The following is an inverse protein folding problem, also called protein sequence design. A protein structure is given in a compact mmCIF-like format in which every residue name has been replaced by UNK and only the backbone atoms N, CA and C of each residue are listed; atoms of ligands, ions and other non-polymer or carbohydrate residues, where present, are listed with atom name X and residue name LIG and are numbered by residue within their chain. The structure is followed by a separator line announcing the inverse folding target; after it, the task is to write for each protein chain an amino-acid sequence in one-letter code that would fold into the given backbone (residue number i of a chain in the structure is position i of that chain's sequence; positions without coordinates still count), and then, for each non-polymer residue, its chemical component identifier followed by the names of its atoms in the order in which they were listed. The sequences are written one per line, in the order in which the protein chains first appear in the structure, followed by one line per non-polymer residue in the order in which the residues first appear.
data_IF_548806435622
#
_entry.id   IF_548806435622
#
_cell.length_a   1.000
_cell.length_b   1.000
_cell.length_c   1.000
_cell.angle_alpha   90.00
_cell.angle_beta   90.00
_cell.angle_gamma   90.00
#
_symmetry.space_group_name_H-M   'P 1'
#
loop_
_entity.id
_entity.type
_entity.pdbx_description
1 polymer ?
#
# COMPACT_ATOMS: atom_id res chain seq x y z
N UNK A 1 32.44 -13.14 -42.85
CA UNK A 1 32.02 -14.36 -43.02
C UNK A 1 31.08 -14.56 -42.25
N UNK A 2 29.79 -14.40 -43.10
CA UNK A 2 28.41 -15.62 -42.67
C UNK A 2 28.66 -16.88 -41.85
N UNK A 3 28.24 -16.51 -40.64
CA UNK A 3 27.84 -18.17 -39.99
C UNK A 3 27.66 -19.00 -40.43
N UNK A 4 28.01 -20.49 -40.41
CA UNK A 4 27.27 -21.22 -41.59
C UNK A 4 25.64 -21.73 -41.31
N UNK A 5 24.58 -21.98 -41.79
CA UNK A 5 23.02 -21.94 -41.67
C UNK A 5 22.61 -23.08 -40.53
N UNK A 6 23.14 -23.62 -40.68
CA UNK A 6 22.83 -24.61 -39.54
C UNK A 6 22.90 -24.32 -38.09
N UNK A 7 23.75 -23.39 -37.73
CA UNK A 7 24.20 -22.65 -36.63
C UNK A 7 23.43 -21.66 -36.32
N UNK A 8 22.54 -20.65 -37.29
CA UNK A 8 21.54 -19.94 -36.66
C UNK A 8 20.34 -20.76 -36.80
N UNK A 9 20.05 -21.85 -37.38
CA UNK A 9 19.04 -22.64 -37.01
C UNK A 9 18.81 -22.92 -35.27
N UNK A 10 19.90 -23.63 -34.83
CA UNK A 10 20.61 -23.90 -33.37
C UNK A 10 19.97 -22.80 -32.47
N UNK A 11 20.32 -21.57 -32.59
CA UNK A 11 20.41 -20.56 -32.41
C UNK A 11 19.02 -19.99 -32.13
N UNK A 12 18.63 -19.93 -33.47
CA UNK A 12 16.85 -19.52 -33.23
C UNK A 12 16.02 -20.78 -32.42
N UNK A 13 16.09 -21.53 -32.44
CA UNK A 13 15.58 -23.16 -31.65
C UNK A 13 15.78 -22.66 -29.71
N UNK A 14 17.07 -22.19 -29.73
CA UNK A 14 17.32 -21.87 -28.32
C UNK A 14 16.46 -20.78 -28.10
N UNK A 15 16.63 -19.28 -28.33
CA UNK A 15 16.14 -18.18 -28.49
C UNK A 15 14.75 -18.45 -28.25
N UNK A 16 13.80 -19.18 -29.27
CA UNK A 16 12.79 -19.56 -28.44
C UNK A 16 12.13 -20.41 -28.04
N UNK A 17 12.87 -20.97 -27.10
CA UNK A 17 12.53 -21.74 -26.04
C UNK A 17 13.19 -21.19 -25.09
N UNK A 18 14.00 -19.96 -24.79
CA UNK A 18 13.80 -19.32 -24.04
C UNK A 18 12.99 -18.32 -23.89
N UNK A 19 12.25 -17.81 -24.44
CA UNK A 19 11.47 -16.62 -24.48
C UNK A 19 10.30 -17.87 -24.16
N UNK A 20 9.53 -18.80 -24.30
CA UNK A 20 9.06 -19.52 -23.76
C UNK A 20 9.03 -19.81 -22.44
N UNK A 21 10.47 -20.04 -21.68
CA UNK A 21 10.27 -20.22 -20.51
C UNK A 21 10.04 -18.96 -19.71
N UNK A 22 10.43 -17.65 -20.29
CA UNK A 22 10.84 -16.21 -20.01
C UNK A 22 8.82 -16.25 -19.28
N UNK A 23 8.13 -16.19 -20.43
CA UNK A 23 7.18 -16.02 -20.84
C UNK A 23 6.03 -16.81 -19.17
N UNK A 24 6.79 -18.06 -19.21
CA UNK A 24 5.87 -19.40 -17.93
C UNK A 24 6.60 -18.71 -17.16
N UNK A 25 7.57 -18.07 -16.57
CA UNK A 25 8.09 -17.55 -15.37
C UNK A 25 7.00 -16.29 -14.55
N UNK A 26 5.81 -15.30 -15.48
CA UNK A 26 5.54 -14.11 -15.03
C UNK A 26 4.20 -14.44 -14.21
N UNK A 27 3.96 -16.07 -14.18
CA UNK A 27 2.53 -16.51 -13.58
C UNK A 27 3.29 -16.85 -11.93
N UNK A 28 2.15 -16.39 -11.33
CA UNK A 28 2.23 -16.60 -9.74
C UNK A 28 3.29 -18.07 -9.41
N UNK A 29 4.08 -18.09 -8.70
CA UNK A 29 4.72 -19.33 -8.22
C UNK A 29 3.42 -20.24 -7.13
N UNK A 30 2.43 -19.77 -6.63
CA UNK A 30 1.52 -19.99 -6.08
C UNK A 30 0.21 -21.20 -6.76
N UNK A 31 0.36 -20.85 -7.99
CA UNK A 31 -0.13 -22.31 -8.66
C UNK A 31 0.36 -23.48 -9.43
N UNK A 32 1.87 -23.44 -8.84
CA UNK A 32 2.71 -24.40 -9.05
C UNK A 32 2.57 -25.34 -7.56
N UNK A 33 1.97 -24.68 -6.37
CA UNK A 33 1.89 -25.68 -5.65
C UNK A 33 1.06 -26.90 -5.78
N UNK A 34 1.37 -28.37 -6.37
CA UNK A 34 0.44 -29.15 -6.46
C UNK A 34 -0.05 -29.61 -4.80
N UNK A 35 -1.19 -28.94 -5.24
CA UNK A 35 -2.15 -29.27 -2.70
C UNK A 35 -1.77 -30.60 -2.54
N UNK A 36 -0.56 -31.26 -1.35
CA UNK A 36 -1.28 -32.72 -1.38
C UNK A 36 -1.72 -32.67 -0.13
N UNK A 37 -3.16 -32.19 -0.80
CA UNK A 37 -4.51 -32.28 0.52
C UNK A 37 -5.45 -33.72 -0.41
N UNK A 38 -6.07 -34.47 0.57
CA UNK A 38 -6.68 -35.61 0.35
C UNK A 38 -8.39 -35.76 -0.33
N UNK A 39 -8.39 -34.29 -0.68
CA UNK A 39 -9.72 -33.93 -1.10
C UNK A 39 -9.60 -32.76 -2.71
N UNK A 40 -9.15 -33.39 -3.89
CA UNK A 40 -8.85 -32.34 -4.69
C UNK A 40 -10.57 -31.92 -5.06
N UNK A 41 -10.46 -30.42 -5.07
CA UNK A 41 -11.61 -30.12 -5.29
C UNK A 41 -11.18 -29.74 -6.59
N UNK A 42 -12.37 -29.83 -7.86
CA UNK A 42 -12.34 -30.11 -9.08
C UNK A 42 -11.42 -28.57 -9.81
N UNK A 43 -10.05 -28.92 -10.43
CA UNK A 43 -9.77 -27.78 -11.17
C UNK A 43 -10.38 -27.52 -12.64
N UNK A 44 -11.87 -26.12 -12.57
CA UNK A 44 -12.46 -25.96 -13.71
C UNK A 44 -12.13 -24.18 -13.97
N UNK A 45 -11.04 -24.05 -13.43
CA UNK A 45 -10.81 -22.90 -13.71
C UNK A 45 -10.20 -22.96 -15.15
N UNK A 46 -10.40 -21.94 -16.43
CA UNK A 46 -10.01 -22.29 -17.67
C UNK A 46 -8.96 -21.77 -17.99
N UNK A 47 -8.66 -20.86 -17.21
CA UNK A 47 -6.62 -20.37 -17.09
C UNK A 47 -5.90 -21.10 -16.62
N UNK A 48 -6.44 -22.10 -15.62
CA UNK A 48 -5.48 -23.07 -15.52
C UNK A 48 -5.07 -24.07 -16.65
N UNK A 49 -5.92 -24.58 -17.18
CA UNK A 49 -6.43 -25.21 -18.28
C UNK A 49 -5.47 -25.15 -19.27
N UNK A 50 -5.55 -23.58 -20.24
CA UNK A 50 -4.40 -23.05 -20.54
C UNK A 50 -2.96 -23.41 -20.26
N UNK A 51 -2.70 -22.84 -19.10
CA UNK A 51 -1.39 -22.98 -18.43
C UNK A 51 -1.18 -24.34 -18.35
N UNK A 52 -2.14 -25.20 -17.89
CA UNK A 52 -1.19 -26.65 -18.23
C UNK A 52 -1.05 -26.98 -19.48
N UNK A 53 -1.82 -26.38 -20.29
CA UNK A 53 -1.16 -27.01 -22.03
C UNK A 53 -0.15 -25.67 -22.63
N UNK A 54 0.23 -24.80 -21.77
CA UNK A 54 1.99 -24.45 -22.68
C UNK A 54 2.94 -24.89 -21.84
N UNK A 55 2.56 -25.59 -20.43
CA UNK A 55 3.68 -26.43 -20.01
C UNK A 55 3.66 -27.62 -20.88
N UNK A 56 2.87 -28.60 -21.20
CA UNK A 56 3.21 -29.15 -21.53
C UNK A 56 3.74 -29.05 -23.42
N UNK A 57 3.25 -28.19 -23.84
CA UNK A 57 3.91 -27.22 -25.17
C UNK A 57 5.47 -27.02 -25.03
N UNK A 58 5.88 -26.26 -23.74
CA UNK A 58 6.95 -26.19 -23.55
C UNK A 58 7.76 -27.58 -23.15
N UNK A 59 7.31 -28.65 -22.49
CA UNK A 59 7.71 -29.74 -22.60
C UNK A 59 7.72 -30.40 -23.55
N UNK A 60 7.55 -30.57 -24.72
CA UNK A 60 7.09 -30.99 -26.21
C UNK A 60 8.59 -30.37 -26.96
N UNK A 61 8.43 -29.43 -26.86
CA UNK A 61 9.27 -28.11 -26.95
C UNK A 61 10.83 -29.09 -26.82
N UNK A 62 10.74 -28.66 -25.51
CA UNK A 62 12.21 -29.29 -25.00
C UNK A 62 12.83 -30.04 -25.35
N UNK A 63 11.80 -31.77 -25.37
CA UNK A 63 12.04 -32.97 -26.06
C UNK A 63 12.09 -33.05 -27.71
N UNK A 64 12.08 -31.81 -28.12
CA UNK A 64 12.51 -31.94 -29.43
C UNK A 64 13.59 -32.22 -30.27
N UNK A 65 13.65 -33.21 -31.27
CA UNK A 65 15.15 -33.05 -31.70
C UNK A 65 16.12 -32.08 -32.08
N UNK A 66 15.39 -30.95 -32.38
CA UNK A 66 16.32 -30.09 -33.01
C UNK A 66 16.72 -29.56 -31.38
N UNK A 67 15.95 -29.11 -30.92
CA UNK A 67 16.57 -28.15 -29.44
C UNK A 67 17.37 -29.07 -28.86
N UNK A 68 17.10 -31.00 -28.89
CA UNK A 68 18.25 -31.94 -27.69
C UNK A 68 19.76 -31.50 -28.80
N UNK A 69 19.59 -31.65 -30.18
CA UNK A 69 20.53 -31.73 -30.84
C UNK A 69 21.33 -30.35 -30.65
N UNK A 70 20.65 -29.02 -30.71
CA UNK A 70 21.22 -27.67 -31.13
C UNK A 70 21.92 -27.35 -28.92
N UNK A 71 21.34 -28.17 -28.06
CA UNK A 71 21.25 -28.57 -26.72
C UNK A 71 22.92 -29.01 -26.63
N UNK A 72 23.00 -30.38 -27.39
CA UNK A 72 24.20 -31.01 -27.48
C UNK A 72 25.32 -30.80 -27.97
N UNK A 73 25.19 -30.13 -29.15
CA UNK A 73 26.10 -29.34 -30.16
C UNK A 73 26.63 -27.76 -29.13
N UNK A 74 25.89 -27.53 -28.62
CA UNK A 74 26.25 -26.24 -27.79
C UNK A 74 27.03 -27.00 -26.34
N UNK A 75 26.67 -28.01 -26.07
CA UNK A 75 27.82 -28.70 -24.90
C UNK A 75 29.17 -29.16 -25.24
N UNK A 76 28.68 -29.33 -26.72
CA UNK A 76 30.48 -29.69 -27.23
C UNK A 76 30.97 -28.62 -27.70
N UNK A 77 30.11 -28.02 -27.70
CA UNK A 77 31.38 -26.15 -28.06
C UNK A 77 31.92 -25.81 -27.13
N UNK A 78 31.09 -25.47 -26.63
CA UNK A 78 31.65 -25.40 -24.82
C UNK A 78 32.72 -26.28 -23.74
N UNK A 79 32.46 -27.63 -24.64
CA UNK A 79 33.58 -28.50 -24.01
C UNK A 79 35.28 -27.77 -25.13
N UNK A 80 35.05 -27.66 -26.25
CA UNK A 80 36.11 -27.48 -27.33
C UNK A 80 36.87 -25.84 -27.23
N UNK A 81 35.84 -25.09 -26.28
CA UNK A 81 35.90 -23.68 -26.30
C UNK A 81 37.19 -23.47 -24.73
N UNK A 82 37.72 -24.68 -24.74
CA UNK A 82 38.79 -24.90 -23.34
C UNK A 82 39.23 -23.71 -22.19
N UNK A 83 38.50 -23.24 -21.38
CA UNK A 83 38.70 -22.38 -20.34
C UNK A 83 38.99 -21.02 -19.78
N UNK A 84 38.45 -20.31 -21.25
CA UNK A 84 38.42 -18.64 -20.72
C UNK A 84 36.95 -18.62 -20.90
N UNK A 85 35.92 -19.15 -21.23
CA UNK A 85 34.25 -18.52 -21.28
C UNK A 85 34.10 -18.70 -19.41
N UNK A 86 34.77 -17.95 -18.73
CA UNK A 86 34.15 -17.66 -17.38
C UNK A 86 32.44 -17.34 -17.56
N UNK A 87 31.96 -18.42 -17.34
CA UNK A 87 30.02 -18.67 -17.09
C UNK A 87 29.85 -17.69 -16.44
N UNK A 88 30.09 -16.27 -16.34
CA UNK A 88 29.71 -15.07 -15.33
C UNK A 88 28.78 -14.24 -16.22
N UNK A 89 28.32 -14.45 -17.44
CA UNK A 89 27.42 -13.58 -18.14
C UNK A 89 26.20 -12.76 -17.60
N UNK A 90 25.87 -13.32 -16.42
CA UNK A 90 24.57 -12.78 -15.71
C UNK A 90 25.77 -11.43 -14.78
N UNK A 91 26.73 -11.75 -14.79
CA UNK A 91 27.46 -10.28 -13.92
C UNK A 91 28.02 -9.80 -14.35
N UNK A 92 28.34 -9.60 -15.73
CA UNK A 92 29.42 -8.79 -16.71
C UNK A 92 28.50 -8.19 -17.90
N UNK A 93 27.01 -8.57 -18.47
CA UNK A 93 26.01 -8.06 -18.54
C UNK A 93 25.40 -6.82 -17.70
N UNK A 94 25.26 -7.00 -16.54
CA UNK A 94 24.74 -5.80 -15.52
C UNK A 94 25.67 -4.83 -15.30
N UNK A 95 27.14 -4.76 -15.74
CA UNK A 95 27.92 -3.97 -16.28
C UNK A 95 28.13 -2.73 -16.82
N UNK A 96 28.11 -3.82 -18.20
CA UNK A 96 27.86 -2.57 -18.84
C UNK A 96 26.12 -1.95 -19.83
N UNK A 97 25.13 -2.62 -19.16
CA UNK A 97 24.29 -1.26 -19.24
C UNK A 97 24.12 -0.64 -18.32
N UNK A 98 24.64 -0.77 -17.13
CA UNK A 98 24.57 0.44 -15.99
C UNK A 98 25.28 2.23 -17.41
N UNK A 99 24.30 3.17 -17.45
CA UNK A 99 24.62 4.12 -17.72
C UNK A 99 26.19 4.99 -16.93
N UNK A 100 27.21 5.63 -17.09
CA UNK A 100 27.85 6.03 -15.97
C UNK A 100 27.11 6.79 -14.69
N UNK A 101 27.83 6.11 -13.77
CA UNK A 101 27.28 6.43 -12.57
C UNK A 101 26.95 7.85 -12.02
N UNK A 102 25.80 8.51 -11.48
CA UNK A 102 25.49 10.03 -11.84
C UNK A 102 26.67 10.23 -11.02
N UNK A 103 27.03 11.57 -11.07
CA UNK A 103 28.45 12.25 -10.39
C UNK A 103 27.98 12.14 -8.79
N UNK A 104 28.89 11.49 -7.46
CA UNK A 104 28.67 11.16 -6.71
C UNK A 104 27.45 12.66 -6.55
N UNK A 105 26.45 12.05 -5.30
CA UNK A 105 25.66 12.63 -5.35
C UNK A 105 25.98 13.97 -4.02
N UNK A 106 25.81 14.84 -4.82
CA UNK A 106 26.31 16.24 -3.65
C UNK A 106 26.18 15.92 -2.11
N UNK A 107 26.64 16.79 -1.19
CA UNK A 107 26.21 16.14 0.19
C UNK A 107 25.10 16.76 0.18
N UNK A 108 24.47 15.94 0.75
CA UNK A 108 22.55 16.17 1.03
C UNK A 108 22.34 17.27 1.49
N UNK A 109 22.49 18.49 0.61
CA UNK A 109 21.43 19.54 1.27
C UNK A 109 20.46 19.23 1.90
N UNK A 110 20.11 19.55 3.10
CA UNK A 110 19.18 19.41 3.82
C UNK A 110 18.06 20.55 3.15
N UNK A 111 17.38 20.17 2.32
CA UNK A 111 16.52 20.59 1.81
C UNK A 111 15.35 20.90 2.74
N UNK A 112 15.55 22.27 3.33
CA UNK A 112 14.14 22.43 4.22
C UNK A 112 12.93 22.35 3.38
N UNK A 113 12.59 21.16 3.53
CA UNK A 113 10.93 21.10 3.14
C UNK A 113 10.28 22.17 4.14
N UNK A 114 10.04 23.12 3.38
CA UNK A 114 8.86 23.74 3.59
C UNK A 114 7.60 23.14 4.30
N UNK A 115 7.37 23.13 5.04
CA UNK A 115 6.29 22.45 5.94
C UNK A 115 4.74 22.81 5.42
N UNK A 116 3.93 23.04 4.51
CA UNK A 116 3.15 23.06 4.00
C UNK A 116 2.00 22.31 4.61
N UNK A 117 1.90 22.53 6.29
CA UNK A 117 1.02 22.17 6.79
C UNK A 117 0.09 21.82 5.81
N UNK A 118 -0.58 20.53 6.06
CA UNK A 118 -1.65 19.64 5.30
C UNK A 118 -2.67 20.12 5.86
N UNK A 119 -3.02 20.82 6.93
CA UNK A 119 -4.06 21.22 7.69
C UNK A 119 -4.43 22.86 7.95
N UNK A 120 -5.14 23.66 8.11
CA UNK A 120 -5.90 24.96 7.97
C UNK A 120 -5.15 25.36 9.08
N UNK A 121 -4.51 26.73 8.85
CA UNK A 121 -4.38 27.89 9.58
C UNK A 121 -5.54 28.29 9.86
N UNK A 122 -6.31 27.69 10.73
CA UNK A 122 -7.65 28.79 11.40
C UNK A 122 -6.99 30.00 12.11
N UNK A 123 -7.43 30.81 11.38
CA UNK A 123 -7.54 32.31 12.14
C UNK A 123 -8.66 32.49 13.82
N UNK A 124 -9.03 31.11 13.91
CA UNK A 124 -10.05 31.21 15.14
C UNK A 124 -8.91 30.91 15.67
N UNK A 125 -8.06 31.43 16.82
CA UNK A 125 -7.64 30.91 18.17
C UNK A 125 -7.97 30.02 19.10
N UNK A 126 -8.59 29.01 18.21
CA UNK A 126 -9.20 27.99 19.28
C UNK A 126 -8.15 27.38 20.31
N UNK A 127 -7.99 28.19 21.75
CA UNK A 127 -6.56 27.62 22.37
C UNK A 127 -6.88 26.05 22.67
N UNK A 128 -5.47 25.29 22.62
CA UNK A 128 -5.03 24.06 22.57
C UNK A 128 -6.05 22.98 23.61
N UNK A 129 -7.12 22.26 22.97
CA UNK A 129 -7.64 21.53 23.71
C UNK A 129 -6.34 20.99 24.99
N UNK A 130 -6.65 21.02 26.05
CA UNK A 130 -5.76 20.13 26.99
C UNK A 130 -6.23 18.75 27.77
N UNK A 131 -5.33 17.85 28.19
CA UNK A 131 -5.86 17.09 28.51
C UNK A 131 -6.79 17.03 29.78
N UNK A 132 -6.87 17.99 30.92
CA UNK A 132 -7.34 18.01 31.87
C UNK A 132 -9.41 18.41 31.61
N UNK A 133 -9.21 18.86 30.01
CA UNK A 133 -10.63 19.59 29.57
C UNK A 133 -11.11 18.62 28.79
N UNK A 134 -10.87 16.99 28.29
CA UNK A 134 -10.80 16.30 27.36
C UNK A 134 -12.59 15.55 27.71
N UNK A 135 -12.59 15.28 28.94
CA UNK A 135 -13.59 14.93 29.07
C UNK A 135 -15.01 15.70 28.82
N UNK A 136 -14.71 16.85 28.68
CA UNK A 136 -16.09 17.81 28.81
C UNK A 136 -15.46 18.29 28.02
N UNK A 137 -14.88 18.00 27.01
CA UNK A 137 -14.96 18.31 25.13
C UNK A 137 -15.75 17.40 24.30
N UNK A 138 -15.46 15.96 25.26
CA UNK A 138 -16.25 14.42 24.35
C UNK A 138 -17.56 14.67 24.50
N UNK A 139 -18.21 15.33 26.01
CA UNK A 139 -19.15 15.05 26.36
C UNK A 139 -20.11 16.43 25.64
N UNK A 140 -19.37 17.48 25.46
CA UNK A 140 -19.99 18.68 24.56
C UNK A 140 -19.85 18.54 23.00
N UNK A 141 -19.05 17.38 22.50
CA UNK A 141 -18.71 16.97 21.54
C UNK A 141 -19.97 16.28 20.88
N UNK A 142 -20.43 14.86 22.05
CA UNK A 142 -21.21 14.62 21.15
C UNK A 142 -22.78 14.79 21.73
N UNK A 143 -23.29 15.42 22.62
CA UNK A 143 -23.80 16.59 22.64
C UNK A 143 -24.34 17.51 21.83
N UNK A 144 -23.35 18.48 21.10
CA UNK A 144 -23.68 18.54 19.70
C UNK A 144 -23.77 17.75 18.67
N UNK A 145 -23.09 17.08 18.40
CA UNK A 145 -23.37 16.23 17.57
C UNK A 145 -24.22 14.54 17.73
N UNK A 146 -25.02 13.86 17.24
CA UNK A 146 -25.75 12.90 16.82
C UNK A 146 -25.29 11.55 16.09
N UNK A 147 -24.81 11.91 14.96
CA UNK A 147 -24.17 11.26 13.98
C UNK A 147 -23.08 10.38 14.56
N UNK A 148 -22.11 11.38 15.43
CA UNK A 148 -20.82 10.89 15.56
C UNK A 148 -20.46 10.80 17.20
N UNK A 149 -19.86 9.75 17.29
CA UNK A 149 -19.52 9.28 18.85
C UNK A 149 -18.18 9.26 18.93
N UNK A 150 -17.53 9.94 19.86
CA UNK A 150 -16.30 9.73 21.07
C UNK A 150 -16.32 9.33 22.05
N UNK A 151 -15.38 8.38 22.69
CA UNK A 151 -15.15 7.99 23.87
C UNK A 151 -14.13 7.39 24.12
N UNK A 152 -13.02 7.83 25.35
CA UNK A 152 -12.27 6.98 25.93
C UNK A 152 -12.43 5.65 25.55
N UNK A 153 -11.26 4.89 25.11
CA UNK A 153 -10.89 3.27 24.60
C UNK A 153 -10.19 2.55 25.49
N UNK A 154 -11.09 1.94 26.99
CA UNK A 154 -10.03 1.24 28.02
C UNK A 154 -10.34 -0.06 27.44
N UNK A 155 -9.36 -1.12 27.07
CA UNK A 155 -9.61 -2.28 27.40
C UNK A 155 -10.08 -2.87 28.87
N UNK A 156 -11.10 -4.00 28.66
CA UNK A 156 -11.94 -4.08 29.27
C UNK A 156 -11.06 -4.46 30.93
N UNK A 157 -10.42 -4.72 31.51
CA UNK A 157 -9.60 -4.54 32.71
C UNK A 157 -9.17 -3.46 33.24
N UNK A 158 -8.78 -2.67 32.72
CA UNK A 158 -8.43 -1.46 33.52
C UNK A 158 -9.01 -0.35 34.32
N UNK A 159 -9.45 -0.86 35.46
CA UNK A 159 -10.16 0.00 36.54
C UNK A 159 -9.54 1.38 36.93
N UNK A 160 -9.10 1.70 36.21
CA UNK A 160 -7.71 2.87 37.05
C UNK A 160 -8.41 4.37 36.04
N UNK A 161 -9.46 5.38 36.35
CA UNK A 161 -9.98 6.46 36.11
C UNK A 161 -9.12 7.65 35.90
N UNK A 162 -7.53 7.03 35.70
CA UNK A 162 -6.29 7.88 35.26
C UNK A 162 -6.23 8.24 33.57
N UNK A 163 -5.90 8.94 33.27
CA UNK A 163 -6.49 8.97 31.76
C UNK A 163 -4.56 8.80 31.56
N UNK A 164 -4.46 7.55 31.36
CA UNK A 164 -2.94 6.91 30.36
C UNK A 164 -2.39 7.77 29.83
N UNK A 165 -1.07 8.37 29.41
CA UNK A 165 -0.65 8.38 28.79
C UNK A 165 0.28 7.69 27.59
N UNK A 166 0.33 7.00 26.43
CA UNK A 166 -0.94 7.58 25.51
C UNK A 166 -2.13 7.25 25.66
N UNK A 167 -3.44 7.95 25.78
CA UNK A 167 -4.50 7.87 25.41
C UNK A 167 -5.05 7.51 24.27
N UNK A 168 -6.33 6.28 24.16
CA UNK A 168 -6.59 6.28 23.16
C UNK A 168 -7.79 6.54 22.83
N UNK A 169 -8.49 7.35 22.14
CA UNK A 169 -9.74 7.63 21.86
C UNK A 169 -10.49 6.50 20.66
N UNK A 170 -11.49 6.47 21.04
CA UNK A 170 -12.89 5.68 19.78
C UNK A 170 -13.16 6.73 19.56
N UNK A 171 -13.31 7.22 18.24
CA UNK A 171 -14.37 8.09 17.11
C UNK A 171 -15.18 6.92 16.28
N UNK A 172 -16.61 7.03 16.37
CA UNK A 172 -17.27 6.10 15.44
C UNK A 172 -18.49 7.24 14.87
N UNK A 173 -17.83 7.01 13.42
CA UNK A 173 -19.24 7.63 12.53
C UNK A 173 -20.05 6.63 12.09
N UNK A 174 -21.68 6.50 12.33
CA UNK A 174 -22.79 5.32 12.04
C UNK A 174 -22.91 4.68 10.77
N UNK A 175 -22.14 3.53 10.72
CA UNK A 175 -22.69 3.14 9.35
C UNK A 175 -21.22 2.92 8.19
N UNK A 176 -20.48 4.06 8.51
CA UNK A 176 -19.15 4.35 7.81
C UNK A 176 -18.19 4.04 8.42
N UNK A 177 -17.81 4.71 9.72
CA UNK A 177 -16.48 4.21 9.97
C UNK A 177 -16.05 4.12 11.70
N UNK A 178 -14.92 3.43 11.99
CA UNK A 178 -14.63 3.47 13.50
C UNK A 178 -13.31 3.99 13.26
N UNK A 179 -12.71 4.95 13.99
CA UNK A 179 -10.88 5.49 14.15
C UNK A 179 -10.77 5.25 15.43
N UNK A 180 -9.59 4.65 16.01
CA UNK A 180 -8.75 4.96 16.97
C UNK A 180 -7.65 5.79 17.04
N UNK A 181 -7.81 6.73 18.06
CA UNK A 181 -7.01 7.90 18.07
C UNK A 181 -6.36 7.45 19.31
N UNK A 182 -4.73 7.17 18.96
CA UNK A 182 -3.29 7.48 20.10
C UNK A 182 -2.96 8.75 20.30
N UNK A 183 -3.72 9.49 21.04
CA UNK A 183 -3.53 10.48 21.67
C UNK A 183 -2.17 10.88 22.45
N UNK A 184 -1.57 11.56 22.72
CA UNK A 184 -0.11 12.23 24.04
C UNK A 184 -0.71 13.59 24.25
N UNK A 185 0.25 13.75 25.06
CA UNK A 185 0.55 15.06 25.78
C UNK A 185 1.76 15.11 26.37
N UNK A 186 2.41 16.30 26.40
CA UNK A 186 4.40 16.53 27.01
C UNK A 186 3.83 16.78 28.43
N UNK A 187 5.05 16.51 29.26
CA UNK A 187 4.90 17.06 30.60
C UNK A 187 4.62 18.28 30.98
N UNK A 188 5.47 19.05 29.98
CA UNK A 188 5.15 20.37 29.72
C UNK A 188 4.02 21.39 29.32
N UNK A 189 3.56 21.03 28.07
CA UNK A 189 2.33 21.22 27.74
C UNK A 189 1.17 20.17 27.48
N UNK A 190 0.68 20.11 28.58
CA UNK A 190 -0.67 19.05 28.72
C UNK A 190 -1.87 19.42 27.43
N UNK A 191 -0.98 19.80 26.35
CA UNK A 191 -1.74 19.36 25.26
C UNK A 191 -1.98 18.47 24.38
N UNK A 192 -3.48 18.16 23.90
CA UNK A 192 -3.67 16.73 23.34
C UNK A 192 -2.75 16.57 21.70
N UNK A 193 -2.28 16.00 21.59
CA UNK A 193 -1.64 16.15 19.93
C UNK A 193 -2.08 14.65 19.63
N UNK A 194 -2.34 14.24 18.10
CA UNK A 194 -2.52 13.18 17.78
C UNK A 194 -1.09 12.89 17.39
N UNK A 195 -1.12 11.42 17.69
CA UNK A 195 0.12 10.75 17.74
C UNK A 195 0.06 9.46 16.11
N UNK A 196 -1.18 8.99 16.32
CA UNK A 196 -1.30 7.58 15.35
C UNK A 196 -3.27 7.95 15.13
N UNK A 197 -3.65 7.27 13.97
CA UNK A 197 -4.89 7.20 13.91
C UNK A 197 -5.32 5.52 13.01
N UNK A 198 -6.04 4.89 13.68
CA UNK A 198 -6.25 3.34 12.40
C UNK A 198 -7.59 3.33 12.63
N UNK A 199 -8.14 3.40 11.26
CA UNK A 199 -9.31 3.25 10.95
C UNK A 199 -10.08 1.76 10.35
N UNK A 200 -11.06 1.41 10.85
CA UNK A 200 -12.17 0.23 10.52
C UNK A 200 -13.61 0.42 10.12
N UNK A 201 -13.90 -0.66 9.05
CA UNK A 201 -14.76 -0.31 8.78
C UNK A 201 -15.95 -0.79 10.14
N UNK A 202 -17.39 -0.58 10.07
CA UNK A 202 -18.13 -0.47 11.01
C UNK A 202 -18.83 -1.63 11.58
N UNK A 203 -18.26 -2.65 10.88
CA UNK A 203 -19.01 -4.02 11.72
C UNK A 203 -17.30 -4.59 11.39
N UNK A 204 -15.95 -4.40 11.58
CA UNK A 204 -14.98 -5.19 12.57
C UNK A 204 -14.68 -4.61 13.61
N UNK A 205 -14.67 -5.78 14.48
CA UNK A 205 -14.25 -6.00 15.72
C UNK A 205 -12.77 -6.35 16.38
N UNK A 206 -11.89 -5.26 15.42
CA UNK A 206 -10.23 -5.16 15.68
C UNK A 206 -10.08 -4.59 16.73
N UNK A 207 -8.64 -4.86 17.59
CA UNK A 207 -8.01 -3.78 18.02
C UNK A 207 -7.11 -2.62 17.59
N UNK A 208 -7.38 -1.80 18.08
CA UNK A 208 -6.48 -0.42 17.96
C UNK A 208 -5.41 -0.46 17.22
N UNK A 209 -4.12 -1.04 17.35
CA UNK A 209 -3.14 -1.44 17.05
C UNK A 209 -3.24 -2.66 15.91
N UNK A 210 -4.30 -3.11 15.03
CA UNK A 210 -4.17 -3.80 14.37
C UNK A 210 -5.02 -3.19 12.68
N UNK A 211 -4.65 -3.99 11.70
CA UNK A 211 -5.20 -3.17 10.40
C UNK A 211 -6.26 -3.76 10.03
N UNK A 212 -7.05 -2.77 9.55
CA UNK A 212 -8.36 -2.95 9.14
C UNK A 212 -8.33 -4.51 7.74
N UNK A 213 -9.14 -5.28 7.19
CA UNK A 213 -9.41 -5.90 6.53
C UNK A 213 -9.71 -5.35 5.03
N UNK A 214 -10.55 -4.13 4.97
CA UNK A 214 -10.70 -3.46 3.69
C UNK A 214 -9.89 -2.57 3.25
N UNK A 215 -9.73 -2.68 1.86
CA UNK A 215 -8.63 -1.75 1.53
C UNK A 215 -8.33 -0.15 1.35
N UNK A 216 -9.95 0.55 1.57
CA UNK A 216 -10.86 1.72 1.58
C UNK A 216 -9.99 2.05 3.12
N UNK A 217 -10.01 1.43 4.31
CA UNK A 217 -10.09 1.47 5.56
C UNK A 217 -8.24 1.34 5.91
N UNK A 218 -7.53 0.66 4.85
CA UNK A 218 -6.28 0.88 5.17
C UNK A 218 -5.59 1.71 4.52
N UNK A 219 -5.91 2.15 3.53
CA UNK A 219 -5.68 3.69 2.75
C UNK A 219 -6.33 4.67 3.70
N UNK A 220 -7.20 4.75 3.83
CA UNK A 220 -7.35 6.18 4.85
C UNK A 220 -6.77 6.12 5.97
N UNK A 221 -5.88 5.39 6.48
CA UNK A 221 -5.28 5.04 8.11
C UNK A 221 -3.97 5.21 7.60
N UNK A 222 -2.93 5.07 6.42
CA UNK A 222 -2.34 5.61 5.67
C UNK A 222 -2.14 7.24 5.37
N UNK A 223 -3.41 7.18 4.97
CA UNK A 223 -3.99 9.14 4.62
C UNK A 223 -3.60 9.32 5.74
N UNK A 224 -4.09 9.33 7.00
CA UNK A 224 -3.93 9.99 8.42
C UNK A 224 -2.93 9.83 8.85
N UNK A 225 -1.65 8.74 8.43
CA UNK A 225 -0.84 8.74 8.74
C UNK A 225 0.23 9.94 8.49
N UNK A 226 0.07 10.08 6.78
CA UNK A 226 1.13 11.21 6.15
C UNK A 226 0.49 12.54 6.67
N UNK A 227 -0.57 12.16 7.30
CA UNK A 227 -1.23 13.97 7.47
C UNK A 227 0.19 14.70 8.73
N UNK A 228 -0.59 13.53 9.37
CA UNK A 228 0.28 13.56 10.88
C UNK A 228 1.42 13.85 10.59
N UNK A 229 2.37 12.79 9.92
CA UNK A 229 3.81 12.92 9.49
C UNK A 229 4.02 14.62 9.34
N UNK A 230 3.36 14.74 8.25
CA UNK A 230 3.57 16.70 8.06
C UNK A 230 3.26 17.52 8.94
N UNK A 231 2.43 17.20 9.60
CA UNK A 231 2.22 18.26 10.88
C UNK A 231 1.98 17.68 12.23
N UNK A 232 3.53 17.48 12.73
CA UNK A 232 3.20 16.08 14.06
C UNK A 232 2.75 17.04 15.09
N UNK A 233 2.49 18.01 15.52
CA UNK A 233 2.00 19.48 16.24
C UNK A 233 0.56 19.20 16.20
N UNK A 234 -0.68 18.41 15.75
CA UNK A 234 -1.70 18.60 15.29
C UNK A 234 -2.73 18.17 16.63
N UNK A 235 -3.00 19.34 16.74
CA UNK A 235 -3.88 19.25 17.77
C UNK A 235 -5.46 18.25 17.78
N UNK A 236 -5.95 17.54 18.69
CA UNK A 236 -7.04 16.98 18.58
C UNK A 236 -8.38 17.55 18.26
N UNK A 237 -8.36 18.88 18.58
CA UNK A 237 -10.10 19.75 17.83
C UNK A 237 -9.80 19.64 16.05
N UNK A 238 -8.74 19.99 15.58
CA UNK A 238 -8.34 20.20 14.30
C UNK A 238 -8.49 18.73 13.51
N UNK A 239 -8.30 18.03 14.11
CA UNK A 239 -8.01 16.30 13.71
C UNK A 239 -9.05 15.84 13.55
N UNK A 240 -10.55 16.12 14.81
CA UNK A 240 -12.16 15.94 14.95
C UNK A 240 -12.05 17.17 13.92
N UNK A 241 -12.08 17.63 13.33
CA UNK A 241 -12.95 18.64 11.96
C UNK A 241 -12.62 18.14 10.67
N UNK A 242 -11.91 17.40 10.59
CA UNK A 242 -11.03 16.42 9.75
C UNK A 242 -11.59 14.78 9.56
N UNK A 243 -11.76 14.28 10.23
CA UNK A 243 -12.55 13.22 11.03
C UNK A 243 -13.77 13.19 10.62
N UNK A 244 -14.69 14.83 11.38
CA UNK A 244 -16.12 14.71 11.08
C UNK A 244 -16.34 14.65 9.77
N UNK A 245 -15.57 15.13 8.46
CA UNK A 245 -15.69 15.34 6.77
C UNK A 245 -15.74 14.07 6.23
N UNK A 246 -15.46 12.80 7.09
CA UNK A 246 -15.93 11.41 6.48
C UNK A 246 -17.16 11.43 6.93
N UNK A 247 -17.96 11.56 7.11
CA UNK A 247 -19.65 11.39 7.32
C UNK A 247 -20.26 10.64 5.82
N UNK A 248 -19.64 11.31 4.72
CA UNK A 248 -20.78 10.90 3.31
C UNK A 248 -19.98 10.23 2.53
N UNK A 249 -18.23 9.71 3.04
CA UNK A 249 -17.13 9.51 2.36
C UNK A 249 -17.87 7.92 1.36
N UNK A 250 -18.78 7.70 1.15
CA UNK A 250 -19.21 6.59 0.25
C UNK A 250 -20.06 6.94 -1.05
N UNK A 251 -20.90 8.34 -0.46
CA UNK A 251 -21.76 8.95 -1.58
C UNK A 251 -21.22 10.47 -1.94
N UNK A 252 -20.17 10.80 -1.33
CA UNK A 252 -19.73 12.14 -1.75
C UNK A 252 -18.78 12.05 -3.48
N UNK A 253 -19.29 12.75 -4.38
CA UNK A 253 -18.54 13.25 -5.29
C UNK A 253 -16.90 13.32 -4.84
N UNK A 254 -16.32 12.91 -5.85
CA UNK A 254 -14.64 13.84 -5.83
C UNK A 254 -14.73 14.88 -6.42
N UNK A 255 -13.64 16.47 -6.13
CA UNK A 255 -14.01 17.59 -6.18
C UNK A 255 -13.27 17.75 -7.78
N UNK A 256 -12.43 16.99 -8.01
CA UNK A 256 -11.82 16.68 -9.14
C UNK A 256 -12.34 16.08 -10.33
N UNK A 257 -12.95 14.84 -10.21
CA UNK A 257 -13.33 14.46 -11.37
C UNK A 257 -15.05 13.84 -11.12
N UNK A 258 -15.47 14.92 -10.13
CA UNK A 258 -16.89 14.12 -10.28
C UNK A 258 -17.85 13.34 -10.06
N UNK A 259 -16.88 11.89 -9.93
CA UNK A 259 -17.26 11.00 -9.48
C UNK A 259 -17.07 10.16 -8.26
N UNK A 260 -18.80 9.53 -7.53
CA UNK A 260 -18.58 8.64 -6.90
C UNK A 260 -17.91 6.83 -7.14
N UNK A 261 -17.07 5.94 -6.52
CA UNK A 261 -16.59 5.26 -7.11
C UNK A 261 -16.71 4.43 -6.39
N UNK A 262 -17.90 4.19 -5.62
CA UNK A 262 -17.94 3.32 -4.41
C UNK A 262 -18.73 1.74 -5.09
N UNK A 263 -19.15 1.92 -6.75
CA UNK A 263 -19.74 0.58 -6.90
C UNK A 263 -19.00 -0.44 -7.61
N UNK A 264 -17.71 0.00 -8.05
CA UNK A 264 -17.15 -1.02 -9.36
C UNK A 264 -15.79 -1.46 -8.80
N UNK A 265 -15.55 -2.01 -7.39
CA UNK A 265 -14.49 -2.00 -7.12
C UNK A 265 -13.14 -0.97 -7.04
N UNK A 266 -13.71 0.28 -7.20
CA UNK A 266 -13.20 1.39 -7.02
C UNK A 266 -12.83 1.96 -5.46
N UNK A 267 -11.65 3.15 -5.14
CA UNK A 267 -11.71 3.37 -4.29
C UNK A 267 -12.58 4.88 -4.00
N UNK A 268 -13.46 4.76 -2.65
CA UNK A 268 -13.95 5.94 -2.33
C UNK A 268 -12.67 7.35 -2.48
N UNK A 269 -13.65 8.46 -2.48
CA UNK A 269 -12.53 9.70 -2.50
C UNK A 269 -12.20 9.85 -0.86
N UNK A 270 -11.06 9.26 -0.24
CA UNK A 270 -10.90 8.79 0.86
C UNK A 270 -9.37 10.24 1.25
N UNK A 271 -9.42 10.82 0.16
CA UNK A 271 -8.56 11.99 0.48
C UNK A 271 -9.07 13.50 0.91
N UNK A 272 -8.92 14.44 1.57
CA UNK A 272 -9.05 15.31 1.90
C UNK A 272 -8.39 16.56 1.84
N UNK A 273 -8.75 17.46 1.38
CA UNK A 273 -7.76 18.66 0.67
C UNK A 273 -8.58 20.06 1.40
N UNK A 274 -7.75 20.50 2.36
CA UNK A 274 -8.38 21.67 3.05
C UNK A 274 -8.58 23.40 1.99
N UNK A 275 -9.92 23.56 1.48
CA UNK A 275 -9.90 24.70 0.61
C UNK A 275 -10.11 26.07 1.62
N UNK A 276 -9.45 26.99 1.52
CA UNK A 276 -9.41 28.04 2.39
C UNK A 276 -10.10 29.17 1.92
N UNK A 277 -11.16 29.05 0.76
CA UNK A 277 -12.05 29.83 -0.34
C UNK A 277 -12.93 29.79 0.51
N UNK A 278 -13.71 27.84 1.07
CA UNK A 278 -14.65 27.57 0.98
C UNK A 278 -15.08 27.15 2.71
N UNK A 279 -13.52 27.02 3.45
CA UNK A 279 -13.54 26.69 4.78
C UNK A 279 -13.60 25.52 5.14
N UNK A 280 -13.70 24.80 4.56
CA UNK A 280 -14.05 23.29 3.80
C UNK A 280 -13.16 22.00 3.59
N UNK A 281 -13.27 21.28 4.50
CA UNK A 281 -12.52 19.61 3.44
C UNK A 281 -12.54 19.35 2.06
N UNK A 282 -12.32 19.15 1.19
CA UNK A 282 -12.51 19.01 -0.04
C UNK A 282 -12.76 16.94 -0.47
N UNK A 283 -13.43 16.55 -0.58
CA UNK A 283 -13.19 15.29 -0.88
C UNK A 283 -12.21 14.95 -2.76
N UNK A 284 -10.92 14.03 -2.11
CA UNK A 284 -10.58 13.72 -3.57
C UNK A 284 -10.35 11.78 -3.48
N UNK A 285 -10.16 11.63 -4.43
CA UNK A 285 -9.65 10.35 -4.83
C UNK A 285 -8.21 10.20 -4.98
N UNK A 286 -7.21 9.08 -4.37
CA UNK A 286 -5.95 9.54 -4.19
C UNK A 286 -5.44 9.65 -5.61
N UNK A 287 -5.78 9.28 -6.46
CA UNK A 287 -5.31 9.71 -7.35
C UNK A 287 -5.67 10.36 -8.50
N UNK A 288 -6.65 11.37 -8.21
CA UNK A 288 -7.06 12.55 -8.51
C UNK A 288 -6.17 14.03 -8.48
#
# INVERSE_FOLDING_TARGET
MSPPPAVESQVQALTDLYNSIQNARHHPRDLLKTSIAPNPLPLTHPSLLLYSQQLKDIAHTLRSDAVQSALRAAKESEKADGQNIMNNVRRENRKRRRPPSPESPQPYTVIERQSSSLFPVTKDDVAPLKSLELIEYIRQFNKKNSSYKLGIWQGTRSSTRDLKNPAILRFTIKDVLTAYLTVSYTSNDLVLLVESVTTFGPRERKLPHSQSDYSVYRMLSQEFGRMIHSDPQVGLQKFMTLLCSYENMFTMRCDKCQRVLCVEGHVAAVERVWNESDGQWQPRHVSC
#
